data_IF_364431035381
#
_entry.id   IF_364431035381
#
_cell.length_a   1.000
_cell.length_b   1.000
_cell.length_c   1.000
_cell.angle_alpha   90.00
_cell.angle_beta   90.00
_cell.angle_gamma   90.00
#
_symmetry.space_group_name_H-M   'P 1'
#
loop_
_entity.id
_entity.type
_entity.pdbx_description
1 polymer ?
#
# COMPACT_ATOMS: atom_id res chain seq x y z
N UNK A 1 -10.94 12.13 -7.65
CA UNK A 1 -9.23 12.15 -8.06
C UNK A 1 -9.35 11.06 -8.94
N UNK A 2 -8.95 9.41 -7.84
CA UNK A 2 -8.68 8.34 -8.72
C UNK A 2 -9.94 7.88 -10.06
N UNK A 3 -10.91 8.70 -9.83
CA UNK A 3 -11.66 8.72 -11.56
C UNK A 3 -10.91 9.16 -12.37
N UNK A 4 -10.95 10.42 -12.49
CA UNK A 4 -9.88 11.46 -12.81
C UNK A 4 -8.50 10.54 -13.34
N UNK A 5 -8.41 9.49 -13.13
CA UNK A 5 -6.74 8.71 -12.73
C UNK A 5 -7.05 7.45 -14.00
N UNK A 6 -8.54 7.12 -14.03
CA UNK A 6 -9.30 5.69 -14.73
C UNK A 6 -9.56 4.96 -14.05
N UNK A 7 -9.58 5.30 -12.88
CA UNK A 7 -10.77 4.15 -12.00
C UNK A 7 -9.19 3.16 -11.49
N UNK A 8 -9.54 1.90 -11.40
CA UNK A 8 -8.80 0.68 -10.99
C UNK A 8 -7.73 0.78 -11.91
N UNK A 9 -8.03 1.01 -13.21
CA UNK A 9 -7.05 -0.03 -14.07
C UNK A 9 -6.09 1.50 -14.44
N UNK A 10 -6.11 2.12 -13.99
CA UNK A 10 -5.31 3.41 -13.59
C UNK A 10 -5.13 4.49 -15.27
N UNK A 11 -5.87 3.78 -16.26
CA UNK A 11 -5.94 4.49 -17.50
C UNK A 11 -5.29 5.78 -18.10
N UNK A 12 -5.72 6.74 -16.95
CA UNK A 12 -5.03 8.09 -17.25
C UNK A 12 -4.31 8.66 -16.41
N UNK A 13 -4.02 7.55 -15.31
CA UNK A 13 -2.90 8.63 -14.14
C UNK A 13 -1.82 9.49 -14.93
N UNK A 14 -1.24 8.87 -16.14
CA UNK A 14 -0.12 9.66 -16.77
C UNK A 14 -0.32 10.76 -17.78
N UNK A 15 -1.93 11.22 -17.39
CA UNK A 15 -1.89 12.28 -18.03
C UNK A 15 -2.27 13.59 -16.72
N UNK A 16 -2.48 13.00 -15.80
CA UNK A 16 -2.70 13.91 -14.31
C UNK A 16 -1.11 14.57 -14.20
N UNK A 17 -1.57 16.20 -13.95
CA UNK A 17 0.06 16.49 -13.10
C UNK A 17 0.62 16.14 -12.03
N UNK A 18 1.89 16.21 -11.97
CA UNK A 18 2.46 15.83 -11.46
C UNK A 18 2.36 15.59 -9.55
N UNK A 19 1.90 16.91 -9.06
CA UNK A 19 1.15 16.64 -7.89
C UNK A 19 0.13 16.44 -7.52
N UNK A 20 -0.75 15.87 -8.73
CA UNK A 20 -2.02 15.14 -8.97
C UNK A 20 -1.88 13.51 -8.24
N UNK A 21 -0.75 13.65 -9.73
CA UNK A 21 -0.24 12.05 -9.72
C UNK A 21 0.27 11.21 -7.97
N UNK A 22 1.21 11.99 -7.77
CA UNK A 22 1.66 11.81 -6.39
C UNK A 22 0.65 11.56 -5.03
N UNK A 23 -0.51 12.78 -5.02
CA UNK A 23 -1.88 12.80 -4.50
C UNK A 23 -2.62 11.27 -4.73
N UNK A 24 -2.88 11.10 -5.87
CA UNK A 24 -3.26 9.93 -6.45
C UNK A 24 -2.71 8.45 -5.65
N UNK A 25 -1.66 8.37 -6.32
CA UNK A 25 -0.31 7.60 -5.92
C UNK A 25 0.18 6.60 -4.23
N UNK A 26 0.16 8.28 -3.36
CA UNK A 26 0.87 7.92 -2.45
C UNK A 26 -0.30 8.57 -1.32
N UNK A 27 0.07 7.61 -0.28
CA UNK A 27 -1.06 8.26 0.61
C UNK A 27 -0.22 8.91 2.72
N UNK A 28 0.27 9.94 2.52
CA UNK A 28 0.82 10.20 3.68
C UNK A 28 0.46 9.93 4.97
N UNK A 29 -0.81 9.96 5.49
CA UNK A 29 -1.38 9.82 6.54
C UNK A 29 -1.53 7.48 6.41
N UNK A 30 -1.10 6.93 5.65
CA UNK A 30 -1.29 5.56 5.54
C UNK A 30 0.63 5.56 5.81
N UNK A 31 1.16 6.04 5.52
CA UNK A 31 2.48 6.28 5.37
C UNK A 31 3.04 6.27 7.02
N UNK A 32 2.58 6.93 7.41
CA UNK A 32 2.92 7.73 9.06
C UNK A 32 2.28 6.46 9.93
N UNK A 33 0.86 6.33 9.48
CA UNK A 33 0.15 5.68 10.49
C UNK A 33 -0.10 3.71 10.52
N UNK A 34 0.44 3.47 8.76
CA UNK A 34 0.02 2.33 8.65
C UNK A 34 -0.75 1.42 8.55
N UNK A 35 -1.05 0.08 9.46
CA UNK A 35 -2.13 -0.37 9.97
C UNK A 35 -3.24 0.13 10.71
N UNK A 36 -2.66 1.15 11.63
CA UNK A 36 -3.68 1.95 12.21
C UNK A 36 -4.51 2.89 11.04
N UNK A 37 -4.01 3.29 10.20
CA UNK A 37 -4.89 4.03 9.35
C UNK A 37 -5.85 3.50 8.65
N UNK A 38 -5.30 2.43 8.13
CA UNK A 38 -6.65 1.00 7.34
C UNK A 38 -7.25 0.40 8.44
N UNK A 39 -7.16 0.20 9.13
CA UNK A 39 -8.05 0.47 10.97
C UNK A 39 -8.92 1.10 10.81
N UNK A 40 -8.32 2.53 11.00
CA UNK A 40 -9.61 3.88 10.94
C UNK A 40 -10.51 4.24 9.54
N UNK A 41 -10.06 3.75 8.73
CA UNK A 41 -11.04 3.60 7.46
C UNK A 41 -11.71 2.20 7.23
N UNK A 42 -11.66 1.46 8.12
CA UNK A 42 -12.73 0.24 8.35
C UNK A 42 -11.90 -0.94 6.59
N UNK A 43 -10.69 -1.06 6.31
CA UNK A 43 -10.09 -2.05 5.83
C UNK A 43 -9.10 -2.76 6.60
N UNK A 44 -9.89 -3.22 7.52
CA UNK A 44 -9.25 -4.17 8.33
C UNK A 44 -8.57 -5.62 7.81
N UNK A 45 -9.63 -5.93 6.69
CA UNK A 45 -9.06 -6.97 5.98
C UNK A 45 -7.61 -7.38 5.21
N UNK A 46 -7.30 -5.75 4.75
CA UNK A 46 -6.58 -5.51 4.24
C UNK A 46 -5.18 -5.14 4.71
N UNK A 47 -5.24 -4.35 6.18
CA UNK A 47 -4.47 -4.31 7.14
C UNK A 47 -3.79 -5.73 7.93
N UNK A 48 -5.19 -6.45 7.73
CA UNK A 48 -4.10 -7.84 8.15
C UNK A 48 -3.10 -8.57 7.08
N UNK A 49 -3.74 -8.22 6.16
CA UNK A 49 -2.93 -8.58 5.19
C UNK A 49 -2.17 -7.83 4.51
N UNK A 50 -1.85 -6.88 4.61
CA UNK A 50 -0.19 -6.22 4.51
C UNK A 50 0.49 -6.08 5.67
N UNK A 51 -0.08 -6.33 6.71
CA UNK A 51 0.91 -6.43 7.82
C UNK A 51 1.17 -8.06 8.33
N UNK A 52 0.57 -8.67 7.32
CA UNK A 52 1.31 -10.75 7.56
C UNK A 52 2.27 -9.99 6.25
N UNK A 53 2.20 -9.76 5.17
CA UNK A 53 2.78 -10.25 4.27
C UNK A 53 3.97 -9.22 4.68
N UNK A 54 4.27 -8.28 5.12
CA UNK A 54 5.55 -7.46 5.64
C UNK A 54 6.07 -8.13 6.81
N UNK A 55 5.41 -8.90 7.46
CA UNK A 55 6.19 -9.89 8.46
C UNK A 55 7.08 -10.75 8.06
N UNK A 56 6.40 -11.53 6.96
CA UNK A 56 6.83 -12.76 5.66
C UNK A 56 7.95 -11.96 5.36
N UNK A 57 8.12 -10.83 5.13
CA UNK A 57 9.57 -10.78 4.00
C UNK A 57 10.27 -9.67 5.01
N UNK A 58 10.10 -9.79 6.30
CA UNK A 58 10.72 -9.02 7.41
C UNK A 58 11.10 -10.55 7.66
N UNK A 59 10.64 -11.93 7.81
CA UNK A 59 11.40 -12.67 8.34
C UNK A 59 12.11 -13.38 6.76
N UNK A 60 11.86 -13.11 6.03
CA UNK A 60 12.53 -13.62 4.83
C UNK A 60 14.18 -12.46 4.50
N UNK A 61 14.31 -11.39 4.92
CA UNK A 61 15.18 -10.13 4.88
C UNK A 61 15.76 -10.92 6.16
N UNK A 62 15.61 -11.03 7.09
CA UNK A 62 16.63 -11.59 8.05
C UNK A 62 17.11 -12.85 7.78
N UNK A 63 16.40 -14.00 7.11
CA UNK A 63 16.94 -15.08 6.58
C UNK A 63 18.37 -15.27 5.41
N UNK A 64 17.70 -13.76 4.68
CA UNK A 64 18.79 -13.50 3.69
C UNK A 64 20.16 -12.82 4.23
N UNK A 65 19.80 -11.76 5.54
CA UNK A 65 21.13 -11.68 5.87
C UNK A 65 21.85 -12.61 6.94
N UNK A 66 21.43 -13.50 8.29
CA UNK A 66 22.34 -14.35 8.35
C UNK A 66 23.16 -15.17 6.87
N UNK A 67 22.35 -15.82 6.41
CA UNK A 67 22.71 -16.86 5.40
C UNK A 67 23.49 -15.94 4.42
N UNK A 68 23.63 -14.80 3.88
CA UNK A 68 24.25 -13.88 2.59
C UNK A 68 25.01 -12.89 3.06
N UNK A 69 24.90 -12.23 4.57
CA UNK A 69 25.65 -11.70 4.79
C UNK A 69 24.89 -10.08 4.24
N UNK A 70 23.69 -10.46 3.34
CA UNK A 70 23.43 -9.17 2.27
C UNK A 70 22.26 -8.59 2.78
N UNK A 71 21.83 -8.46 4.01
CA UNK A 71 20.23 -8.12 4.65
C UNK A 71 20.16 -6.35 3.54
N UNK A 72 19.50 -6.63 2.96
CA UNK A 72 18.93 -4.84 2.41
C UNK A 72 18.18 -4.62 2.86
N UNK A 73 18.50 -3.33 3.36
CA UNK A 73 17.40 -2.06 3.82
C UNK A 73 16.12 -2.07 2.96
N UNK A 74 16.17 -2.17 1.69
CA UNK A 74 14.64 -2.18 0.71
C UNK A 74 14.10 -3.67 1.38
N UNK A 75 14.45 -4.70 1.49
CA UNK A 75 13.31 -5.73 1.79
C UNK A 75 12.62 -5.41 3.52
N UNK A 76 13.53 -5.17 4.75
CA UNK A 76 12.90 -5.20 5.43
C UNK A 76 12.03 -4.03 5.89
N UNK A 77 12.40 -2.85 5.76
CA UNK A 77 11.84 -0.93 5.12
C UNK A 77 10.53 -1.07 4.49
N UNK A 78 10.76 -1.34 2.67
CA UNK A 78 10.10 -1.29 1.43
C UNK A 78 8.67 -1.94 1.76
N UNK A 79 8.70 -3.02 2.73
CA UNK A 79 7.45 -3.57 2.75
C UNK A 79 5.90 -2.71 3.46
N UNK A 80 6.72 -1.81 4.26
CA UNK A 80 6.09 -0.92 4.51
C UNK A 80 5.23 0.10 4.00
N UNK A 81 5.95 0.29 2.77
CA UNK A 81 5.67 1.11 1.60
C UNK A 81 4.26 0.81 0.88
N UNK A 82 3.88 -0.89 1.02
CA UNK A 82 2.48 -1.16 0.76
C UNK A 82 1.50 -0.26 1.17
N UNK A 83 1.46 0.23 2.57
CA UNK A 83 0.23 0.71 2.91
C UNK A 83 0.03 2.23 2.69
N UNK A 84 0.74 3.32 2.24
CA UNK A 84 0.90 4.29 1.66
C UNK A 84 0.80 4.25 0.15
N UNK A 85 1.04 3.51 -0.55
CA UNK A 85 1.18 3.01 -2.04
C UNK A 85 -0.43 2.68 -2.41
N UNK A 86 -0.87 1.73 -1.37
CA UNK A 86 -2.51 1.30 -1.86
C UNK A 86 -3.47 1.89 -1.56
N UNK A 87 -3.08 2.73 -0.22
CA UNK A 87 -3.87 3.47 0.51
C UNK A 87 -5.54 3.84 -0.05
N UNK A 88 -5.17 4.58 -0.91
CA UNK A 88 -5.89 5.25 -1.80
C UNK A 88 -7.09 4.80 -2.79
N UNK A 89 -6.09 3.88 -3.49
CA UNK A 89 -6.89 2.55 -4.25
C UNK A 89 -7.88 1.84 -3.36
N UNK A 90 -7.15 1.21 -2.47
CA UNK A 90 -7.93 0.63 -1.58
C UNK A 90 -9.21 0.60 -1.04
N UNK A 91 -9.31 2.29 -0.47
CA UNK A 91 -10.31 3.10 0.20
C UNK A 91 -11.27 3.36 -0.98
N UNK A 92 -10.76 3.51 -2.01
CA UNK A 92 -11.36 4.05 -3.42
C UNK A 92 -12.02 2.32 -4.04
N UNK A 93 -11.51 1.48 -4.07
CA UNK A 93 -12.32 -0.08 -4.17
C UNK A 93 -13.52 0.01 -3.31
N UNK A 94 -13.31 0.12 -1.75
CA UNK A 94 -14.28 -0.07 -1.09
C UNK A 94 -15.71 0.57 -1.37
N UNK A 95 -15.08 2.67 -1.13
CA UNK A 95 -16.53 3.29 -0.94
C UNK A 95 -17.20 3.64 -2.73
N UNK A 96 -16.03 2.78 -3.55
CA UNK A 96 -17.17 3.28 -5.06
C UNK A 96 -17.39 2.07 -5.73
N UNK A 97 -16.69 0.64 -5.23
CA UNK A 97 -16.79 -0.60 -5.71
C UNK A 97 -17.40 -1.35 -4.87
N UNK A 98 -17.48 -0.87 -3.39
CA UNK A 98 -18.25 -2.14 -2.43
C UNK A 98 -17.10 -2.99 -2.00
N UNK A 99 -15.68 -3.28 -2.75
CA UNK A 99 -14.82 -4.12 -2.98
C UNK A 99 -13.99 -4.20 -1.75
N UNK A 100 -13.69 -4.54 0.08
CA UNK A 100 -12.80 -4.06 1.13
C UNK A 100 -12.02 -5.69 1.27
N UNK A 101 -11.67 -5.95 -0.09
CA UNK A 101 -11.23 -7.28 0.00
C UNK A 101 -11.22 -8.37 0.75
N UNK A 102 -10.44 -9.60 0.37
CA UNK A 102 -11.01 -11.01 0.71
C UNK A 102 -12.23 -11.56 -0.41
N UNK A 103 -13.34 -10.59 -0.51
CA UNK A 103 -13.87 -11.06 -1.84
C UNK A 103 -14.93 -10.01 -1.82
#
# INVERSE_FOLDING_TARGET
MIDKAGGPDWGHVSTLPFQERVTVCFNLWACLFGPFYYLAKGLWKKAIAYAGLCFVLGLANDYVEAEFGAGNFIFGNGAVLLFPIFANMDYFKKVRLGDNGWW
#
